data_IF_874225317113
#
_entry.id   IF_874225317113
#
_cell.length_a   1.000
_cell.length_b   1.000
_cell.length_c   1.000
_cell.angle_alpha   90.00
_cell.angle_beta   90.00
_cell.angle_gamma   90.00
#
_symmetry.space_group_name_H-M   'P 1'
#
loop_
_entity.id
_entity.type
_entity.pdbx_description
1 polymer ?
#
# COMPACT_ATOMS: atom_id res chain seq x y z
N UNK A 1 11.53 11.40 -5.83
CA UNK A 1 12.42 10.42 -6.90
C UNK A 1 11.78 10.52 -7.72
N UNK A 2 12.64 10.11 -9.26
CA UNK A 2 11.78 9.80 -10.58
C UNK A 2 11.46 8.63 -11.03
N UNK A 3 10.43 8.61 -11.92
CA UNK A 3 10.23 7.06 -12.58
C UNK A 3 11.01 6.20 -12.69
N UNK A 4 12.22 6.65 -13.65
CA UNK A 4 13.44 5.64 -13.53
C UNK A 4 14.19 5.26 -12.44
N UNK A 5 14.04 5.79 -10.93
CA UNK A 5 14.19 5.01 -9.89
C UNK A 5 13.46 4.82 -9.27
N UNK A 6 12.14 4.03 -9.80
CA UNK A 6 11.06 3.63 -8.97
C UNK A 6 11.21 2.09 -10.33
N UNK A 7 11.65 2.53 -11.49
CA UNK A 7 11.78 1.02 -12.16
C UNK A 7 12.51 0.48 -12.26
N UNK A 8 14.04 1.03 -11.44
CA UNK A 8 15.36 0.06 -11.08
C UNK A 8 14.88 -0.22 -9.89
N UNK A 9 14.09 0.07 -9.00
CA UNK A 9 13.31 -0.89 -7.71
C UNK A 9 13.14 -1.98 -8.55
N UNK A 10 12.29 -1.64 -9.81
CA UNK A 10 11.58 -3.01 -9.49
C UNK A 10 12.20 -4.11 -10.68
N UNK A 11 12.74 -3.31 -11.30
CA UNK A 11 14.07 -4.30 -11.70
C UNK A 11 14.66 -5.26 -11.04
N UNK A 12 15.27 -4.63 -9.74
CA UNK A 12 16.18 -5.21 -8.78
C UNK A 12 15.32 -6.31 -8.04
N UNK A 13 13.84 -6.03 -8.15
CA UNK A 13 13.40 -6.68 -7.06
C UNK A 13 12.81 -8.04 -8.13
N UNK A 14 12.38 -7.50 -9.01
CA UNK A 14 12.37 -9.01 -9.77
C UNK A 14 13.44 -10.00 -10.15
N UNK A 15 14.41 -9.30 -10.41
CA UNK A 15 16.24 -9.91 -10.47
C UNK A 15 16.44 -10.59 -9.29
N UNK A 16 15.90 -10.24 -8.43
CA UNK A 16 16.42 -10.87 -6.99
C UNK A 16 15.64 -11.53 -6.44
N UNK A 17 14.36 -11.85 -6.58
CA UNK A 17 13.34 -12.26 -5.56
C UNK A 17 12.97 -13.43 -6.08
N UNK A 18 12.81 -14.43 -5.31
CA UNK A 18 12.84 -16.00 -4.83
C UNK A 18 11.68 -16.34 -4.20
N UNK A 19 10.89 -16.76 -4.55
CA UNK A 19 9.40 -16.57 -3.55
C UNK A 19 8.59 -17.02 -4.18
N UNK A 20 7.03 -16.53 -4.09
CA UNK A 20 5.51 -16.57 -4.20
C UNK A 20 5.32 -15.14 -5.53
N UNK A 21 5.03 -15.31 -7.22
CA UNK A 21 5.17 -14.62 -7.79
C UNK A 21 3.82 -13.53 -7.34
N UNK A 22 3.02 -14.06 -6.76
CA UNK A 22 2.00 -13.54 -6.48
C UNK A 22 2.24 -12.43 -5.88
N UNK A 23 2.74 -12.63 -4.11
CA UNK A 23 3.56 -11.39 -3.66
C UNK A 23 4.25 -10.20 -4.18
N UNK A 24 5.51 -11.07 -5.35
CA UNK A 24 6.34 -10.12 -5.90
C UNK A 24 4.81 -8.85 -7.25
N UNK A 25 4.04 -9.78 -7.82
CA UNK A 25 3.13 -8.62 -8.50
C UNK A 25 2.43 -7.84 -7.54
N UNK A 26 2.46 -8.20 -6.26
CA UNK A 26 1.35 -7.73 -5.41
C UNK A 26 2.10 -5.91 -4.79
N UNK A 27 3.41 -6.39 -4.24
CA UNK A 27 4.42 -5.45 -3.92
C UNK A 27 4.74 -4.63 -5.22
N UNK A 28 4.92 -5.25 -6.49
CA UNK A 28 5.36 -3.93 -7.61
C UNK A 28 4.01 -3.09 -7.60
N UNK A 29 2.85 -3.89 -7.65
CA UNK A 29 1.70 -2.99 -7.92
C UNK A 29 1.00 -1.99 -6.94
N UNK A 30 1.46 -2.60 -5.02
CA UNK A 30 1.19 -1.51 -4.11
C UNK A 30 2.44 -0.25 -4.95
N UNK A 31 3.62 -0.62 -4.84
CA UNK A 31 4.27 0.75 -5.42
C UNK A 31 4.63 1.41 -6.89
N UNK A 32 3.59 0.69 -7.79
CA UNK A 32 2.85 1.17 -9.15
C UNK A 32 1.43 2.57 -8.81
N UNK A 33 0.93 1.91 -8.27
CA UNK A 33 -0.53 2.30 -7.36
C UNK A 33 -0.08 3.89 -6.60
N UNK A 34 0.83 3.33 -5.80
CA UNK A 34 1.47 4.42 -4.60
C UNK A 34 1.97 5.51 -5.36
N UNK A 35 2.91 5.31 -6.70
CA UNK A 35 3.43 6.89 -7.63
C UNK A 35 2.28 7.96 -7.62
N UNK A 36 1.43 7.20 -7.65
CA UNK A 36 -0.08 8.01 -7.89
C UNK A 36 -0.78 8.53 -7.19
N UNK A 37 -1.32 7.52 -6.08
CA UNK A 37 -2.09 7.87 -4.96
C UNK A 37 -1.03 7.99 -3.86
N UNK A 38 0.07 8.31 -3.39
CA UNK A 38 0.80 8.43 -2.48
C UNK A 38 0.86 7.36 -1.39
N UNK A 39 1.82 7.44 -0.27
CA UNK A 39 2.25 6.72 0.51
C UNK A 39 0.90 6.68 1.63
N UNK A 40 0.44 7.68 2.23
CA UNK A 40 -0.68 7.73 2.83
C UNK A 40 -2.11 7.00 2.26
N UNK A 41 -2.14 6.95 0.95
CA UNK A 41 -3.63 6.14 0.54
C UNK A 41 -3.08 4.38 1.20
N UNK A 42 -1.58 4.20 0.19
CA UNK A 42 -1.48 2.60 0.68
C UNK A 42 -1.54 2.38 1.62
N UNK A 43 -1.21 2.99 3.18
CA UNK A 43 -1.21 2.88 4.17
C UNK A 43 -2.91 2.35 4.88
N UNK A 44 -3.61 2.92 3.86
CA UNK A 44 -5.27 3.33 4.67
C UNK A 44 -5.96 1.77 3.83
N UNK A 45 -5.39 0.90 2.80
CA UNK A 45 -5.99 -0.04 1.66
C UNK A 45 -5.27 -1.05 2.23
N UNK A 46 -3.68 -1.16 2.54
CA UNK A 46 -3.20 -2.41 3.08
C UNK A 46 -2.81 -2.76 4.75
N UNK A 47 -2.68 -3.74 4.90
CA UNK A 47 -2.56 -3.95 6.30
C UNK A 47 -0.79 -3.73 6.94
N UNK A 48 -0.53 -3.51 8.15
CA UNK A 48 0.88 -3.16 8.01
C UNK A 48 1.84 -4.18 7.78
N UNK A 49 1.75 -5.54 8.16
CA UNK A 49 1.77 -6.63 7.97
C UNK A 49 2.49 -6.69 6.59
N UNK A 50 1.08 -6.27 5.90
CA UNK A 50 1.00 -6.15 4.07
C UNK A 50 2.37 -5.00 4.01
N UNK A 51 2.22 -3.69 4.05
CA UNK A 51 2.72 -3.08 4.13
C UNK A 51 4.51 -3.82 4.16
N UNK A 52 5.04 -4.15 5.59
CA UNK A 52 5.91 -4.48 5.68
C UNK A 52 6.47 -5.54 4.88
N UNK A 53 5.70 -6.49 4.45
CA UNK A 53 6.27 -7.81 3.15
C UNK A 53 6.64 -6.84 2.38
N UNK A 54 5.72 -6.38 1.60
CA UNK A 54 5.93 -6.11 0.16
C UNK A 54 7.09 -4.81 -0.01
N UNK A 55 7.52 -3.91 1.35
CA UNK A 55 8.73 -3.20 1.63
C UNK A 55 9.65 -4.01 1.73
N UNK A 56 9.81 -5.23 2.23
CA UNK A 56 10.67 -6.21 2.18
C UNK A 56 11.36 -6.53 0.65
N UNK A 57 10.22 -7.02 -0.13
CA UNK A 57 10.03 -7.77 -1.17
C UNK A 57 11.07 -6.51 -1.83
N UNK A 58 10.65 -5.16 -2.05
CA UNK A 58 10.74 -4.43 -2.51
C UNK A 58 12.44 -3.83 -2.53
N UNK A 59 12.92 -4.00 -1.08
CA UNK A 59 14.38 -3.96 -0.82
C UNK A 59 14.05 -2.38 -0.32
N UNK A 60 12.98 -2.04 -0.04
CA UNK A 60 13.02 -0.60 0.50
C UNK A 60 12.85 -0.04 1.78
N UNK A 61 13.44 0.80 2.20
CA UNK A 61 13.32 0.94 4.30
C UNK A 61 11.61 1.15 4.36
N UNK A 62 11.14 2.16 3.73
CA UNK A 62 9.75 2.86 3.65
C UNK A 62 9.31 3.06 2.68
N UNK A 63 7.46 3.21 2.43
CA UNK A 63 7.02 3.89 1.56
C UNK A 63 7.10 5.13 1.34
N UNK A 64 7.38 6.14 2.43
CA UNK A 64 7.62 7.14 2.60
C UNK A 64 9.09 8.08 1.76
N UNK A 65 9.77 6.59 1.89
CA UNK A 65 11.33 7.41 0.98
C UNK A 65 11.25 7.56 -0.45
N UNK A 66 10.11 6.82 -0.90
CA UNK A 66 10.25 6.43 -2.60
C UNK A 66 8.78 7.25 -3.60
N UNK A 67 7.93 7.24 -2.18
CA UNK A 67 6.91 7.57 -2.76
C UNK A 67 6.42 9.39 -1.88
N UNK A 68 5.31 10.08 -2.85
CA UNK A 68 4.70 10.94 -1.79
C UNK A 68 3.53 10.81 -1.19
N UNK A 69 3.69 11.79 -0.43
CA UNK A 69 2.52 12.17 0.95
C UNK A 69 1.55 11.64 0.63
N UNK A 70 0.69 12.54 -0.37
CA UNK A 70 -0.39 12.80 -0.78
C UNK A 70 -0.32 12.52 -2.63
N UNK A 71 -0.74 11.64 -3.15
CA UNK A 71 -0.67 11.62 -4.67
C UNK A 71 -1.60 12.13 -5.43
N UNK A 72 -1.39 12.46 -6.43
CA UNK A 72 -2.37 13.78 -7.33
C UNK A 72 -3.90 12.69 -7.70
N UNK A 73 -3.92 11.59 -7.79
CA UNK A 73 -5.02 10.69 -7.60
C UNK A 73 -5.84 10.53 -6.70
N UNK A 74 -5.14 11.07 -5.02
CA UNK A 74 -5.47 10.62 -4.08
C UNK A 74 -6.90 10.81 -3.67
N UNK A 75 -7.62 11.95 -4.01
CA UNK A 75 -8.86 12.39 -4.13
C UNK A 75 -10.04 11.25 -4.65
N UNK A 76 -9.29 10.14 -5.65
CA UNK A 76 -10.09 9.32 -6.22
C UNK A 76 -10.34 8.07 -5.45
N UNK A 77 -9.38 7.59 -3.96
CA UNK A 77 -9.77 6.74 -2.96
C UNK A 77 -10.82 6.95 -1.83
N UNK A 78 -11.91 6.16 -1.60
CA UNK A 78 -12.77 6.57 -0.72
C UNK A 78 -12.25 6.64 0.66
N UNK A 79 -11.65 5.69 0.75
CA UNK A 79 -10.79 5.49 2.13
C UNK A 79 -9.52 6.83 2.54
N UNK A 80 -8.95 7.66 1.33
CA UNK A 80 -9.15 8.53 1.83
C UNK A 80 -9.85 9.53 1.74
N UNK A 81 -10.96 9.91 0.82
CA UNK A 81 -11.80 10.88 1.32
C UNK A 81 -12.36 11.10 2.39
N UNK A 82 -12.48 9.61 3.26
CA UNK A 82 -12.91 9.62 4.39
C UNK A 82 -11.87 10.13 6.22
N UNK A 83 -10.79 10.68 5.11
CA UNK A 83 -10.00 10.76 6.65
C UNK A 83 -9.58 12.10 6.52
N UNK A 84 -9.18 12.76 4.77
CA UNK A 84 -8.42 14.09 4.29
C UNK A 84 -9.23 15.03 5.34
N UNK A 85 -8.36 15.80 5.76
CA UNK A 85 -8.83 16.95 6.71
C UNK A 85 -9.30 16.51 8.07
N UNK A 86 -8.97 15.06 8.42
CA UNK A 86 -9.22 14.59 9.83
C UNK A 86 -7.71 14.35 10.42
N UNK A 87 -7.70 14.69 11.75
CA UNK A 87 -6.61 14.63 13.48
C UNK A 87 -6.72 13.09 12.97
N UNK A 88 -7.44 11.93 12.61
CA UNK A 88 -7.68 11.17 12.78
C UNK A 88 -6.93 9.95 11.88
N UNK A 89 -6.18 10.21 11.01
CA UNK A 89 -5.12 9.62 9.92
C UNK A 89 -4.72 8.45 10.76
N UNK A 90 -4.13 8.16 11.68
CA UNK A 90 -3.06 7.16 12.26
C UNK A 90 -3.87 6.45 13.51
N UNK A 91 -5.12 6.95 13.77
CA UNK A 91 -6.31 5.69 14.48
C UNK A 91 -6.79 4.73 13.24
N UNK A 92 -6.89 5.37 12.04
CA UNK A 92 -7.55 4.51 11.13
C UNK A 92 -6.54 3.69 10.69
N UNK A 93 -5.11 4.16 10.29
CA UNK A 93 -4.01 3.37 9.85
C UNK A 93 -4.25 1.73 10.85
N UNK A 94 -4.26 2.39 12.21
CA UNK A 94 -3.87 1.33 13.26
C UNK A 94 -5.34 0.46 13.44
N UNK A 95 -6.25 0.65 12.84
CA UNK A 95 -7.39 0.14 12.60
C UNK A 95 -8.00 0.19 13.98
N UNK A 96 -7.80 1.77 14.75
CA UNK A 96 -8.80 1.87 15.79
C UNK A 96 -9.70 2.85 15.62
N UNK A 97 -10.23 2.91 14.42
CA UNK A 97 -11.95 3.51 13.53
C UNK A 97 -12.80 2.08 13.07
N UNK A 98 -13.45 1.96 13.30
CA UNK A 98 -14.84 1.16 13.06
C UNK A 98 -14.86 1.78 11.79
N UNK A 99 -15.41 0.42 10.85
CA UNK A 99 -15.85 0.70 9.56
C UNK A 99 -15.55 0.99 8.16
N UNK A 100 -13.53 1.08 8.62
CA UNK A 100 -12.81 1.47 6.97
C UNK A 100 -12.36 -0.40 6.99
N UNK A 101 -12.13 -1.14 7.97
CA UNK A 101 -11.60 -2.28 7.36
C UNK A 101 -12.74 -3.30 7.24
N UNK A 102 -13.57 -2.84 6.58
CA UNK A 102 -14.45 -4.08 6.00
C UNK A 102 -14.21 -5.19 5.26
N UNK A 103 -13.32 -6.26 5.43
CA UNK A 103 -13.01 -7.28 4.85
C UNK A 103 -14.21 -8.22 4.74
N UNK A 104 -15.18 -8.09 3.85
CA UNK A 104 -16.62 -8.89 3.61
C UNK A 104 -15.95 -10.42 4.13
N UNK A 105 -15.73 -11.05 4.87
CA UNK A 105 -15.75 -12.37 4.94
C UNK A 105 -17.05 -13.07 4.92
N UNK A 106 -17.40 -13.37 3.67
CA UNK A 106 -18.51 -14.45 3.07
C UNK A 106 -18.21 -15.57 3.72
N UNK A 107 -18.93 -16.00 4.97
CA UNK A 107 -19.19 -16.97 5.85
C UNK A 107 -19.82 -18.17 4.57
N UNK A 108 -19.40 -18.62 3.64
CA UNK A 108 -19.89 -19.66 3.21
C UNK A 108 -20.49 -20.50 4.10
N UNK A 109 -22.25 -20.77 4.42
CA UNK A 109 -22.72 -21.76 5.27
C UNK A 109 -22.95 -22.90 4.99
N UNK A 110 -22.63 -23.74 5.25
CA UNK A 110 -21.86 -25.18 5.25
C UNK A 110 -20.84 -26.12 5.58
N UNK A 111 -20.45 -26.14 6.95
CA UNK A 111 -19.71 -27.56 7.65
C UNK A 111 -20.54 -27.90 8.17
#
# INVERSE_FOLDING_TARGET
>A
MTDKDLLAIIDRAVDEFNGDLDELESAIGMLMLGRHYGWRVMLLIHSPTTVRKYTKILNIKSLRDVLPEVGVLAHRSKAWRLVEGTKNFWKVVRGQIGGVRSARVTKTPGD
#
